data_IF_309053744654
#
_entry.id   IF_309053744654
#
_cell.length_a   1.000
_cell.length_b   1.000
_cell.length_c   1.000
_cell.angle_alpha   90.00
_cell.angle_beta   90.00
_cell.angle_gamma   90.00
#
_symmetry.space_group_name_H-M   'P 1'
#
loop_
_entity.id
_entity.type
_entity.pdbx_description
1 polymer ?
#
# COMPACT_ATOMS: atom_id res chain seq x y z
N UNK A 1 -26.95 6.79 33.71
CA UNK A 1 -25.42 6.02 33.23
C UNK A 1 -26.13 5.54 32.12
N UNK A 2 -25.05 5.92 31.13
CA UNK A 2 -24.93 5.58 29.49
C UNK A 2 -24.45 4.12 29.43
N UNK A 3 -24.98 3.25 29.12
CA UNK A 3 -23.93 1.67 28.76
C UNK A 3 -23.47 1.74 27.35
N UNK A 4 -22.34 0.67 27.36
CA UNK A 4 -21.81 0.67 26.76
C UNK A 4 -22.61 0.38 25.27
N UNK A 5 -23.69 -0.38 25.43
CA UNK A 5 -24.75 -1.14 24.28
C UNK A 5 -25.27 0.30 23.67
N UNK A 6 -25.49 1.12 24.36
CA UNK A 6 -25.92 2.48 24.13
C UNK A 6 -24.95 3.49 23.29
N UNK A 7 -24.18 3.06 23.79
CA UNK A 7 -22.68 4.27 22.88
C UNK A 7 -22.31 3.72 21.69
N UNK A 8 -22.30 2.34 21.32
CA UNK A 8 -22.36 1.80 20.49
C UNK A 8 -23.66 1.75 19.30
N UNK A 9 -24.69 1.74 19.66
CA UNK A 9 -26.13 2.33 18.75
C UNK A 9 -26.15 4.03 18.55
N UNK A 10 -25.62 4.59 19.20
CA UNK A 10 -25.46 5.98 18.85
C UNK A 10 -24.72 5.71 17.89
N UNK A 11 -23.25 5.15 17.63
CA UNK A 11 -22.21 5.20 16.63
C UNK A 11 -22.30 3.95 15.34
N UNK A 12 -23.35 4.00 15.50
CA UNK A 12 -23.90 2.58 14.41
C UNK A 12 -23.44 2.96 13.19
N UNK A 13 -24.14 4.21 12.99
CA UNK A 13 -23.74 5.26 11.39
C UNK A 13 -22.63 5.59 11.14
N UNK A 14 -21.45 5.50 12.18
CA UNK A 14 -19.99 5.84 11.80
C UNK A 14 -19.38 4.53 11.61
N UNK A 15 -19.68 3.54 12.58
CA UNK A 15 -19.31 2.68 12.11
C UNK A 15 -19.06 1.74 10.69
N UNK A 16 -20.74 1.64 10.69
CA UNK A 16 -21.34 1.46 9.00
C UNK A 16 -20.12 2.10 7.87
N UNK A 17 -20.22 3.37 8.17
CA UNK A 17 -19.39 4.15 7.38
C UNK A 17 -18.04 3.73 7.53
N UNK A 18 -17.14 3.37 8.19
CA UNK A 18 -15.72 2.96 8.31
C UNK A 18 -15.53 1.89 7.49
N UNK A 19 -16.64 1.05 8.16
CA UNK A 19 -16.62 -0.69 7.34
C UNK A 19 -16.59 -0.85 5.99
N UNK A 20 -17.37 0.50 5.23
CA UNK A 20 -17.51 0.38 3.61
C UNK A 20 -16.65 0.85 3.44
N UNK A 21 -15.69 2.16 3.76
CA UNK A 21 -14.36 2.13 3.08
C UNK A 21 -13.11 1.56 3.52
N UNK A 22 -13.44 0.61 4.69
CA UNK A 22 -12.20 -0.69 5.15
C UNK A 22 -12.72 -1.72 3.38
N UNK A 23 -13.53 -2.28 3.75
CA UNK A 23 -13.86 -2.73 2.66
C UNK A 23 -14.21 -2.54 0.85
N UNK A 24 -13.91 -1.32 0.41
CA UNK A 24 -13.39 -0.73 -0.21
C UNK A 24 -12.02 -1.01 -0.59
N UNK A 25 -11.38 -0.14 0.20
CA UNK A 25 -9.99 -0.28 0.60
C UNK A 25 -9.43 -1.70 0.15
N UNK A 26 -9.99 -2.83 0.67
CA UNK A 26 -9.24 -4.47 1.19
C UNK A 26 -9.68 -4.49 -0.57
N UNK A 27 -11.04 -4.60 -0.95
CA UNK A 27 -10.67 -4.76 -2.49
C UNK A 27 -9.92 -4.14 -3.20
N UNK A 28 -9.99 -3.09 -2.97
CA UNK A 28 -8.98 -2.84 -4.29
C UNK A 28 -7.41 -3.15 -4.07
N UNK A 29 -7.09 -3.17 -2.92
CA UNK A 29 -5.69 -4.35 -2.41
C UNK A 29 -6.00 -5.74 -3.38
N UNK A 30 -7.13 -6.52 -2.99
CA UNK A 30 -6.96 -7.47 -3.58
C UNK A 30 -7.06 -7.68 -4.51
N UNK A 31 -7.88 -6.94 -5.99
CA UNK A 31 -7.88 -6.77 -7.27
C UNK A 31 -6.29 -6.57 -7.54
N UNK A 32 -5.47 -5.88 -6.82
CA UNK A 32 -4.54 -5.07 -7.26
C UNK A 32 -3.51 -6.63 -6.99
N UNK A 33 -3.56 -7.57 -6.16
CA UNK A 33 -3.35 -8.50 -5.98
C UNK A 33 -3.53 -9.41 -7.54
N UNK A 34 -4.70 -9.57 -7.58
CA UNK A 34 -5.41 -10.78 -8.92
C UNK A 34 -4.82 -10.12 -10.10
N UNK A 35 -4.64 -9.46 -10.27
CA UNK A 35 -3.97 -8.78 -11.49
C UNK A 35 -2.75 -8.90 -11.92
N UNK A 36 -1.67 -9.29 -10.79
CA UNK A 36 -0.05 -9.31 -10.69
C UNK A 36 -0.18 -10.86 -10.41
N UNK A 37 -1.23 -11.81 -10.65
CA UNK A 37 -1.26 -12.85 -10.23
C UNK A 37 -0.24 -13.18 -8.76
N UNK A 38 -0.36 -12.79 -7.38
CA UNK A 38 0.16 -13.05 -6.92
C UNK A 38 0.00 -14.11 -5.43
N UNK A 39 1.20 -15.25 -5.96
CA UNK A 39 1.07 -16.25 -4.86
C UNK A 39 2.14 -16.45 -4.28
N UNK A 40 1.98 -17.58 -3.55
CA UNK A 40 3.33 -18.29 -2.31
C UNK A 40 4.26 -17.74 -2.70
N UNK A 41 5.23 -18.01 -4.09
CA UNK A 41 6.20 -18.10 -4.69
C UNK A 41 6.80 -16.40 -4.58
N UNK A 42 5.55 -15.52 -4.32
CA UNK A 42 6.59 -14.02 -4.17
C UNK A 42 6.68 -13.69 -3.07
N UNK A 43 6.08 -14.62 -1.94
CA UNK A 43 6.76 -14.46 -0.69
C UNK A 43 8.01 -15.35 -0.25
N UNK A 44 8.84 -15.88 -1.16
CA UNK A 44 9.83 -16.68 -0.47
C UNK A 44 10.99 -15.47 -0.19
N UNK A 45 11.96 -16.49 0.93
CA UNK A 45 12.97 -15.84 0.82
C UNK A 45 14.16 -15.76 -0.70
N UNK A 46 14.79 -14.56 -0.81
CA UNK A 46 15.59 -14.45 -2.19
C UNK A 46 16.74 -14.17 -1.85
N UNK A 47 17.95 -14.78 -2.30
CA UNK A 47 19.12 -14.25 -1.98
C UNK A 47 19.87 -12.87 -1.69
N UNK A 48 18.87 -11.83 -2.29
CA UNK A 48 19.10 -9.77 -2.11
C UNK A 48 19.76 -9.52 -3.25
N UNK A 49 20.39 -10.14 -4.05
CA UNK A 49 21.13 -9.74 -4.82
C UNK A 49 20.13 -9.56 -6.20
N UNK A 50 18.80 -9.93 -6.45
CA UNK A 50 17.87 -9.83 -7.63
C UNK A 50 17.75 -10.60 -8.23
N UNK A 51 18.42 -11.62 -8.50
CA UNK A 51 19.17 -12.67 -9.75
C UNK A 51 17.20 -13.44 -9.57
N UNK A 52 16.46 -13.83 -8.65
CA UNK A 52 15.61 -14.46 -8.65
C UNK A 52 13.66 -13.46 -7.77
N UNK A 53 14.22 -12.28 -7.50
CA UNK A 53 13.28 -11.15 -6.43
C UNK A 53 12.33 -10.94 -7.35
N UNK A 54 11.37 -11.90 -7.92
CA UNK A 54 9.98 -11.47 -8.06
C UNK A 54 9.11 -11.26 -7.51
N UNK A 55 9.52 -10.90 -6.21
CA UNK A 55 8.40 -10.56 -5.00
C UNK A 55 8.55 -8.87 -5.06
N UNK A 56 9.73 -8.72 -4.65
CA UNK A 56 10.37 -7.14 -5.14
C UNK A 56 10.05 -6.58 -6.36
N UNK A 57 9.58 -6.95 -7.55
CA UNK A 57 9.07 -6.20 -8.53
C UNK A 57 7.78 -6.32 -8.79
N UNK A 58 7.01 -7.37 -8.20
CA UNK A 58 5.62 -7.45 -8.37
C UNK A 58 4.97 -6.77 -7.08
N UNK A 59 5.91 -6.75 -6.21
CA UNK A 59 5.50 -5.83 -5.05
C UNK A 59 5.33 -4.12 -5.28
N UNK A 60 6.00 -3.80 -6.45
CA UNK A 60 5.78 -2.31 -7.10
C UNK A 60 4.82 -2.27 -8.04
N UNK A 61 4.49 -3.10 -8.22
CA UNK A 61 3.72 -2.89 -9.62
C UNK A 61 2.07 -3.22 -8.68
N UNK A 62 1.91 -4.08 -7.48
CA UNK A 62 0.71 -4.07 -6.99
C UNK A 62 0.45 -2.95 -6.24
N UNK A 63 1.69 -1.97 -5.61
CA UNK A 63 1.34 -0.74 -4.87
C UNK A 63 0.97 0.26 -6.30
N UNK A 64 1.60 0.21 -7.07
CA UNK A 64 1.57 1.08 -8.36
C UNK A 64 -0.41 1.21 -8.69
N UNK A 65 -0.63 -0.75 -8.77
CA UNK A 65 -2.28 -0.36 -9.05
C UNK A 65 -2.80 -0.15 -8.18
N UNK A 66 -2.29 -0.25 -6.77
CA UNK A 66 -3.58 -0.41 -5.45
C UNK A 66 -3.48 1.36 -5.36
N UNK A 67 -2.54 2.33 -5.69
CA UNK A 67 -2.35 3.81 -5.73
C UNK A 67 -2.92 4.17 -6.73
N UNK A 68 -3.18 3.84 -7.84
CA UNK A 68 -3.29 4.01 -9.04
C UNK A 68 -1.93 5.02 -10.08
N UNK A 69 -1.08 4.42 -9.77
CA UNK A 69 0.30 5.61 -10.28
C UNK A 69 1.11 4.43 -11.63
N UNK A 70 1.32 4.95 -12.29
CA UNK A 70 1.97 3.85 -13.56
C UNK A 70 2.79 3.19 -13.07
N UNK A 71 4.24 3.75 -12.28
CA UNK A 71 4.94 2.87 -11.25
C UNK A 71 5.00 3.25 -9.65
N UNK A 72 5.75 2.09 -8.60
CA UNK A 72 5.75 2.67 -7.24
C UNK A 72 7.68 1.73 -7.23
N UNK A 73 8.04 2.44 -6.23
CA UNK A 73 9.34 2.06 -5.58
C UNK A 73 8.96 1.90 -4.54
N UNK A 74 8.77 0.84 -3.90
CA UNK A 74 9.10 -0.11 -2.56
C UNK A 74 10.07 -0.80 -2.23
N UNK A 75 10.80 -0.44 -1.29
CA UNK A 75 12.23 -0.81 -1.00
C UNK A 75 12.90 -0.49 0.37
N UNK A 76 12.99 -1.51 1.04
CA UNK A 76 14.16 -1.31 2.04
C UNK A 76 15.21 -0.32 2.26
N UNK A 77 15.41 0.04 1.18
CA UNK A 77 16.66 1.01 0.44
C UNK A 77 16.11 2.78 0.88
N UNK A 78 14.47 2.77 0.85
CA UNK A 78 14.37 3.87 0.73
C UNK A 78 14.21 3.69 2.37
N UNK A 79 14.76 4.19 3.72
CA UNK A 79 15.12 4.06 5.06
C UNK A 79 13.87 4.84 5.58
N UNK A 80 13.25 5.70 5.39
CA UNK A 80 12.51 6.98 6.00
C UNK A 80 11.73 7.51 5.42
N UNK A 81 10.44 8.52 5.88
CA UNK A 81 9.50 9.48 4.63
C UNK A 81 10.39 10.45 3.77
N UNK A 82 11.36 10.78 4.93
CA UNK A 82 12.14 11.74 4.56
C UNK A 82 13.06 11.87 3.58
N UNK A 83 13.41 10.45 3.54
CA UNK A 83 14.47 9.58 2.40
C UNK A 83 13.19 9.80 1.10
N UNK A 84 11.89 9.32 1.19
CA UNK A 84 11.14 9.09 0.50
C UNK A 84 10.66 10.04 -0.75
N UNK A 85 10.53 11.78 0.60
CA UNK A 85 10.22 12.86 -0.30
C UNK A 85 11.66 13.09 -0.75
N UNK A 86 12.56 13.19 -0.35
CA UNK A 86 14.27 13.90 -1.01
C UNK A 86 14.10 13.32 -2.33
N UNK A 87 14.05 11.59 -2.32
CA UNK A 87 14.20 10.62 -3.60
C UNK A 87 13.34 11.91 -4.61
N UNK A 88 11.92 12.02 -4.18
CA UNK A 88 11.08 12.42 -4.87
C UNK A 88 10.87 14.24 -5.69
N UNK A 89 12.02 14.61 -4.36
CA UNK A 89 11.95 16.15 -4.83
C UNK A 89 13.21 16.60 -5.57
N UNK A 90 14.29 15.15 -5.39
CA UNK A 90 15.61 15.69 -6.32
C UNK A 90 15.15 15.05 -7.81
N UNK A 91 14.09 14.07 -7.88
CA UNK A 91 13.80 13.81 -9.31
C UNK A 91 13.12 14.61 -10.09
N UNK A 92 11.92 15.39 -9.43
CA UNK A 92 11.24 16.36 -10.01
C UNK A 92 11.63 17.95 -9.79
N UNK A 93 12.75 17.95 -9.10
CA UNK A 93 13.07 19.83 -9.29
C UNK A 93 14.60 19.86 -9.73
N UNK A 94 14.65 21.04 -10.18
CA UNK A 94 15.74 21.79 -10.79
C UNK A 94 16.04 22.59 -10.32
N UNK A 95 17.12 23.11 -9.96
CA UNK A 95 17.88 24.04 -9.19
C UNK A 95 17.10 25.55 -9.84
N UNK A 96 16.79 25.91 -8.67
CA UNK A 96 15.82 27.36 -9.40
C UNK A 96 14.21 27.27 -9.27
N UNK A 97 13.54 25.90 -9.13
CA UNK A 97 12.37 26.09 -8.98
C UNK A 97 11.51 25.90 -8.01
#
# INVERSE_FOLDING_TARGET
MITIEECEKSLEKQFRRIDDIAFYNANKVLRAFQEHHISTQHFQATSGYGYDDIGRENLGKVFATAFGAEKAIVSPLVTCGSHALGIALFALLRPND
#
